data_IF_804592366832
#
_entry.id   IF_804592366832
#
_cell.length_a   1.000
_cell.length_b   1.000
_cell.length_c   1.000
_cell.angle_alpha   90.00
_cell.angle_beta   90.00
_cell.angle_gamma   90.00
#
_symmetry.space_group_name_H-M   'P 1'
#
loop_
_entity.id
_entity.type
_entity.pdbx_description
1 polymer ?
#
# COMPACT_ATOMS: atom_id res chain seq x y z
N UNK A 1 -68.21 -52.49 -22.65
CA UNK A 1 -68.95 -51.66 -21.97
C UNK A 1 -67.85 -50.89 -21.20
N UNK A 2 -67.58 -49.75 -21.19
CA UNK A 2 -67.29 -48.83 -20.70
C UNK A 2 -67.23 -49.24 -19.16
N UNK A 3 -65.99 -48.63 -18.16
CA UNK A 3 -65.42 -47.19 -18.08
C UNK A 3 -64.55 -47.72 -17.59
N UNK A 4 -63.47 -46.37 -17.27
CA UNK A 4 -61.86 -45.97 -16.61
C UNK A 4 -62.22 -45.25 -15.66
N UNK A 5 -61.14 -45.05 -14.52
CA UNK A 5 -60.97 -44.01 -13.62
C UNK A 5 -59.68 -44.61 -12.87
N UNK A 6 -58.68 -44.32 -13.16
CA UNK A 6 -57.81 -42.84 -13.24
C UNK A 6 -57.62 -42.53 -11.84
N UNK A 7 -56.56 -43.18 -10.81
CA UNK A 7 -55.89 -42.49 -10.53
C UNK A 7 -55.03 -42.32 -10.49
N UNK A 8 -54.01 -40.97 -10.02
CA UNK A 8 -53.35 -40.23 -10.66
C UNK A 8 -52.42 -40.87 -9.22
N UNK A 9 -50.77 -40.77 -9.58
CA UNK A 9 -49.74 -40.80 -8.20
C UNK A 9 -48.92 -39.50 -8.39
N UNK A 10 -48.99 -38.80 -7.14
CA UNK A 10 -48.54 -37.64 -6.74
C UNK A 10 -46.67 -38.83 -6.64
N UNK A 11 -45.87 -37.91 -7.86
CA UNK A 11 -44.57 -38.39 -7.62
C UNK A 11 -43.93 -36.52 -7.12
N UNK A 12 -43.69 -36.72 -5.77
CA UNK A 12 -42.51 -35.78 -5.39
C UNK A 12 -41.48 -35.13 -6.11
N UNK A 13 -42.06 -33.59 -6.51
CA UNK A 13 -40.72 -33.04 -7.18
C UNK A 13 -39.88 -32.57 -5.81
N UNK A 14 -38.55 -33.35 -6.30
CA UNK A 14 -36.92 -32.60 -5.65
C UNK A 14 -37.19 -31.33 -5.93
N UNK A 15 -36.72 -30.32 -4.94
CA UNK A 15 -36.24 -28.88 -5.92
C UNK A 15 -35.15 -28.80 -6.62
N UNK A 16 -35.24 -27.98 -7.52
CA UNK A 16 -33.71 -27.86 -8.28
C UNK A 16 -32.94 -27.29 -7.67
N UNK A 17 -31.33 -27.53 -8.15
CA UNK A 17 -30.39 -27.59 -7.50
C UNK A 17 -29.77 -26.04 -7.19
N UNK A 18 -29.52 -25.42 -6.33
CA UNK A 18 -28.96 -24.07 -6.29
C UNK A 18 -27.42 -24.15 -7.04
N UNK A 19 -28.01 -23.38 -8.10
CA UNK A 19 -26.65 -22.91 -8.83
C UNK A 19 -25.76 -21.85 -8.22
N UNK A 20 -25.13 -22.59 -6.68
CA UNK A 20 -24.13 -21.51 -6.02
C UNK A 20 -23.50 -21.60 -6.92
N UNK A 21 -22.71 -20.80 -8.02
CA UNK A 21 -21.52 -20.79 -8.63
C UNK A 21 -20.42 -20.82 -7.48
N UNK A 22 -19.29 -21.02 -7.97
CA UNK A 22 -17.98 -20.60 -7.14
C UNK A 22 -18.22 -19.45 -6.60
N UNK A 23 -18.08 -19.14 -5.31
CA UNK A 23 -18.16 -17.71 -4.68
C UNK A 23 -16.45 -16.80 -5.52
N UNK A 24 -16.33 -16.09 -5.59
CA UNK A 24 -14.83 -15.40 -5.42
C UNK A 24 -13.66 -16.47 -4.97
N UNK A 25 -13.03 -16.55 -5.64
CA UNK A 25 -11.62 -17.82 -5.34
C UNK A 25 -10.96 -16.57 -4.98
N UNK A 26 -10.17 -17.10 -3.71
CA UNK A 26 -8.98 -15.72 -3.05
C UNK A 26 -7.81 -16.16 -4.30
N UNK A 27 -7.45 -14.50 -4.50
CA UNK A 27 -6.64 -14.89 -5.47
C UNK A 27 -5.37 -15.59 -5.01
N UNK A 28 -4.46 -15.90 -5.71
CA UNK A 28 -3.47 -16.31 -5.61
C UNK A 28 -2.21 -14.90 -5.42
N UNK A 29 -1.15 -14.97 -4.76
CA UNK A 29 0.22 -13.80 -4.73
C UNK A 29 0.12 -13.80 -6.13
N UNK A 30 0.88 -14.49 -7.18
CA UNK A 30 0.61 -13.83 -8.70
C UNK A 30 -0.70 -13.66 -9.56
N UNK A 31 -1.31 -13.53 -8.79
CA UNK A 31 -2.95 -13.08 -9.51
C UNK A 31 -3.24 -11.52 -9.06
N UNK A 32 -2.51 -11.44 -7.73
CA UNK A 32 -2.63 -9.81 -6.82
C UNK A 32 -1.68 -8.82 -8.08
N UNK A 33 -2.57 -7.96 -8.57
CA UNK A 33 -2.35 -6.65 -9.12
C UNK A 33 -2.05 -5.59 -8.18
N UNK A 34 -0.60 -4.57 -8.37
CA UNK A 34 -0.53 -3.71 -7.60
C UNK A 34 -0.04 -2.27 -8.35
N UNK A 35 -1.32 -1.23 -8.38
CA UNK A 35 -0.22 -0.02 -8.84
C UNK A 35 0.27 0.85 -7.68
N UNK A 36 1.78 1.53 -8.47
CA UNK A 36 2.49 1.99 -7.67
C UNK A 36 2.23 3.55 -8.00
N UNK A 37 1.40 4.50 -7.21
CA UNK A 37 1.82 5.21 -7.94
C UNK A 37 2.82 6.33 -7.22
N UNK A 38 3.68 6.63 -7.72
CA UNK A 38 4.94 7.36 -7.62
C UNK A 38 6.42 5.72 -6.89
N UNK A 39 7.28 6.30 -7.06
CA UNK A 39 8.55 4.84 -6.92
C UNK A 39 9.46 5.84 -6.40
N UNK A 40 8.79 6.45 -4.82
CA UNK A 40 9.87 7.25 -3.65
C UNK A 40 10.85 5.56 -3.73
N UNK A 41 12.24 5.85 -2.71
CA UNK A 41 12.85 4.43 -2.08
C UNK A 41 12.06 4.11 -1.64
N UNK A 42 10.99 4.19 -0.66
CA UNK A 42 9.88 3.12 0.57
C UNK A 42 9.21 2.57 -1.23
N UNK A 43 8.42 3.42 -1.40
CA UNK A 43 7.61 2.47 -2.89
C UNK A 43 8.02 1.39 -3.50
N UNK A 44 9.38 2.04 -3.83
CA UNK A 44 10.46 1.10 -4.38
C UNK A 44 10.75 -0.17 -3.66
N UNK A 45 11.13 -0.69 -2.49
CA UNK A 45 11.63 -1.03 -1.66
C UNK A 45 10.24 -1.90 -1.55
N UNK A 46 8.94 -1.77 -1.12
CA UNK A 46 7.95 -2.40 -0.85
C UNK A 46 7.82 -3.31 -2.02
N UNK A 47 7.75 -2.81 -3.47
CA UNK A 47 7.60 -3.62 -4.46
C UNK A 47 8.77 -4.75 -4.66
N UNK A 48 9.56 -4.53 -4.84
CA UNK A 48 10.46 -5.67 -4.52
C UNK A 48 10.56 -6.49 -3.49
N UNK A 49 9.84 -5.98 -2.11
CA UNK A 49 9.16 -7.18 -1.21
C UNK A 49 8.22 -8.17 -1.76
N UNK A 50 7.13 -7.18 -2.31
CA UNK A 50 5.89 -7.91 -2.74
C UNK A 50 6.66 -8.80 -4.45
N UNK A 51 7.33 -8.52 -5.01
CA UNK A 51 7.43 -9.23 -5.54
C UNK A 51 8.54 -10.26 -5.18
N UNK A 52 9.28 -10.50 -3.83
CA UNK A 52 9.80 -11.67 -3.39
C UNK A 52 8.84 -12.44 -2.78
N UNK A 53 7.41 -12.02 -2.50
CA UNK A 53 6.39 -12.34 -1.94
C UNK A 53 5.80 -13.01 -3.32
N UNK A 54 6.28 -13.01 -4.32
CA UNK A 54 5.29 -13.65 -5.54
C UNK A 54 4.58 -12.67 -6.49
N UNK A 55 4.25 -11.75 -5.82
CA UNK A 55 3.58 -10.83 -6.73
C UNK A 55 4.22 -10.16 -8.15
N UNK A 56 3.54 -10.36 -9.15
CA UNK A 56 4.25 -10.36 -10.15
C UNK A 56 3.77 -9.49 -11.36
N UNK A 57 2.44 -9.15 -11.26
CA UNK A 57 1.77 -7.70 -11.87
C UNK A 57 1.96 -6.60 -11.26
N UNK A 58 2.56 -5.53 -11.58
CA UNK A 58 2.98 -4.18 -11.21
C UNK A 58 2.41 -3.46 -12.40
N UNK A 59 1.91 -2.11 -12.05
CA UNK A 59 1.74 -1.01 -13.20
C UNK A 59 2.28 0.03 -12.07
N UNK A 60 2.62 0.63 -12.90
CA UNK A 60 3.75 1.78 -12.64
C UNK A 60 3.76 3.24 -13.24
N UNK A 61 3.32 4.34 -12.27
CA UNK A 61 2.54 5.46 -12.37
C UNK A 61 3.60 6.36 -11.67
N UNK A 62 5.20 6.71 -12.46
CA UNK A 62 6.11 7.82 -11.46
C UNK A 62 7.28 8.17 -13.06
N UNK A 63 6.79 9.52 -12.89
CA UNK A 63 7.61 10.80 -13.89
C UNK A 63 8.97 10.93 -13.49
N UNK A 64 9.27 10.87 -12.60
CA UNK A 64 10.71 10.80 -11.85
C UNK A 64 11.98 9.93 -12.14
N UNK A 65 13.59 11.01 -11.92
CA UNK A 65 14.14 10.22 -12.32
C UNK A 65 14.85 9.57 -10.67
N UNK A 66 15.49 8.96 -11.01
CA UNK A 66 16.49 8.15 -9.90
C UNK A 66 17.56 9.01 -9.40
N UNK A 67 17.52 9.96 -8.03
CA UNK A 67 18.31 10.26 -7.50
C UNK A 67 19.63 9.74 -6.85
N UNK A 68 20.78 10.81 -6.61
CA UNK A 68 21.70 10.01 -5.55
C UNK A 68 21.33 9.97 -4.28
N UNK A 69 20.08 10.13 -3.61
CA UNK A 69 19.61 10.11 -2.52
C UNK A 69 18.72 9.15 -2.58
N UNK A 70 18.17 8.55 -3.18
CA UNK A 70 17.56 7.29 -3.78
C UNK A 70 18.24 6.18 -3.77
N UNK A 71 19.48 5.92 -4.18
CA UNK A 71 20.42 4.88 -3.47
C UNK A 71 21.18 4.72 -2.31
N UNK A 72 21.06 6.14 -2.06
CA UNK A 72 21.10 6.10 -0.49
C UNK A 72 20.11 5.26 0.34
N UNK A 73 19.22 5.72 -0.27
CA UNK A 73 17.44 5.68 0.55
C UNK A 73 16.78 4.30 0.43
N UNK A 74 17.24 4.11 -0.73
CA UNK A 74 16.12 2.38 -1.78
C UNK A 74 17.32 1.39 -1.97
N UNK A 75 16.35 0.96 -2.53
CA UNK A 75 16.88 -0.32 -3.29
C UNK A 75 17.66 -0.01 -4.90
N UNK A 76 17.37 1.63 -5.19
CA UNK A 76 18.37 1.91 -6.41
C UNK A 76 19.54 2.02 -6.66
N UNK A 77 20.33 0.72 -7.35
CA UNK A 77 21.52 1.36 -7.53
C UNK A 77 22.67 2.30 -7.94
N UNK A 78 23.30 2.91 -7.01
CA UNK A 78 23.82 4.01 -7.70
C UNK A 78 23.94 4.29 -9.35
N UNK A 79 24.56 3.22 -9.93
CA UNK A 79 24.70 3.15 -11.66
C UNK A 79 23.33 3.86 -11.96
N UNK A 80 21.65 3.58 -11.41
CA UNK A 80 21.17 3.73 -11.87
C UNK A 80 20.87 5.09 -11.79
N UNK A 81 21.57 6.35 -11.05
CA UNK A 81 21.29 7.84 -11.23
C UNK A 81 20.82 8.00 -12.16
N UNK A 82 19.85 9.55 -12.66
CA UNK A 82 19.28 10.00 -13.80
C UNK A 82 18.68 8.84 -15.02
N UNK A 83 18.43 7.84 -14.45
CA UNK A 83 17.62 6.76 -15.58
C UNK A 83 15.79 7.28 -14.93
N UNK A 84 14.92 6.91 -15.50
CA UNK A 84 14.12 6.84 -15.09
C UNK A 84 13.46 5.68 -14.00
N UNK A 85 13.23 6.44 -12.64
CA UNK A 85 12.76 5.33 -11.87
C UNK A 85 11.81 4.61 -12.33
N UNK A 86 11.01 4.19 -13.46
CA UNK A 86 10.47 3.44 -13.61
C UNK A 86 11.54 1.79 -14.21
N UNK A 87 12.17 2.60 -15.13
CA UNK A 87 13.11 1.63 -15.85
C UNK A 87 13.99 1.05 -14.80
N UNK A 88 14.69 1.76 -14.19
CA UNK A 88 15.45 1.44 -12.69
C UNK A 88 14.58 -0.03 -12.63
N UNK A 89 13.41 0.52 -12.09
CA UNK A 89 12.76 -0.47 -10.94
C UNK A 89 12.23 -1.72 -12.24
N UNK A 90 11.92 -1.79 -13.31
CA UNK A 90 11.98 -2.73 -14.10
C UNK A 90 13.02 -3.76 -14.30
N UNK A 91 14.65 -3.18 -14.02
CA UNK A 91 15.66 -4.15 -14.12
C UNK A 91 16.14 -4.82 -13.14
N UNK A 92 15.35 -4.08 -11.49
CA UNK A 92 15.22 -4.56 -10.41
C UNK A 92 14.32 -6.15 -10.18
N UNK A 93 13.09 -5.47 -10.54
CA UNK A 93 11.88 -6.73 -10.25
C UNK A 93 12.21 -7.66 -11.46
N UNK A 94 12.82 -7.69 -12.39
CA UNK A 94 13.05 -8.64 -13.50
C UNK A 94 14.08 -9.42 -13.02
N UNK A 95 15.09 -8.99 -11.94
CA UNK A 95 16.22 -9.79 -11.00
C UNK A 95 15.87 -11.05 -10.31
N UNK A 96 14.33 -10.12 -9.31
CA UNK A 96 13.90 -11.06 -8.50
C UNK A 96 13.14 -11.96 -9.35
N UNK A 97 12.73 -11.72 -10.12
CA UNK A 97 11.13 -13.00 -10.95
C UNK A 97 10.87 -11.89 -12.17
N UNK A 98 11.51 -13.14 -13.55
CA UNK A 98 11.71 -12.73 -14.95
C UNK A 98 10.22 -12.80 -14.98
N UNK A 99 9.21 -13.52 -14.19
CA UNK A 99 7.81 -13.30 -14.50
C UNK A 99 7.19 -11.54 -14.17
N UNK A 100 7.87 -10.80 -13.26
CA UNK A 100 7.95 -9.19 -12.95
C UNK A 100 7.98 -8.42 -14.14
N UNK A 101 7.27 -8.08 -15.31
CA UNK A 101 7.25 -7.37 -16.41
C UNK A 101 6.04 -6.23 -15.93
N UNK A 102 6.50 -4.98 -14.50
CA UNK A 102 5.85 -3.94 -14.92
C UNK A 102 5.68 -3.25 -15.92
N UNK A 103 3.90 -3.32 -16.03
CA UNK A 103 3.38 -1.98 -17.19
C UNK A 103 3.35 -0.46 -16.57
N UNK A 104 3.31 0.28 -17.85
CA UNK A 104 3.30 1.97 -17.48
C UNK A 104 2.33 2.26 -18.19
N UNK A 105 0.86 1.50 -17.83
CA UNK A 105 0.07 2.08 -18.59
C UNK A 105 -1.35 2.06 -17.57
N UNK A 106 -0.94 2.42 -16.59
CA UNK A 106 -1.78 2.69 -15.45
C UNK A 106 -3.76 3.14 -15.58
N UNK A 107 -3.78 3.51 -16.63
CA UNK A 107 -5.17 3.64 -17.51
C UNK A 107 -5.90 2.31 -17.68
N UNK A 108 -5.05 1.34 -17.88
CA UNK A 108 -5.49 -0.39 -18.67
C UNK A 108 -5.41 -1.22 -17.01
N UNK A 109 -4.89 -0.41 -16.10
CA UNK A 109 -4.78 -0.82 -14.43
C UNK A 109 -6.44 -1.59 -13.89
N UNK A 110 -6.86 -2.69 -13.25
CA UNK A 110 -7.97 -3.20 -13.28
C UNK A 110 -8.80 -2.37 -12.26
N UNK A 111 -10.11 -2.40 -12.50
CA UNK A 111 -11.41 -2.02 -11.45
C UNK A 111 -11.13 -2.38 -10.32
N UNK A 112 -11.77 -2.09 -9.25
CA UNK A 112 -12.25 -2.77 -7.91
C UNK A 112 -12.72 -3.93 -7.89
N UNK A 113 -13.36 -4.03 -9.18
CA UNK A 113 -14.45 -5.23 -9.49
C UNK A 113 -13.21 -6.61 -9.44
N UNK A 114 -11.70 -6.62 -9.88
CA UNK A 114 -11.16 -7.46 -10.13
C UNK A 114 -10.55 -7.63 -8.50
N UNK A 115 -10.85 -8.93 -7.94
CA UNK A 115 -10.01 -9.79 -6.73
C UNK A 115 -8.85 -9.24 -6.78
N UNK A 116 -8.11 -9.21 -5.48
CA UNK A 116 -6.56 -8.42 -5.66
C UNK A 116 -5.41 -7.10 -6.18
N UNK A 117 -6.97 -6.22 -6.77
CA UNK A 117 -6.21 -5.30 -7.50
C UNK A 117 -6.09 -4.26 -5.84
N UNK A 118 -4.72 -3.83 -5.53
CA UNK A 118 -4.60 -2.61 -5.11
C UNK A 118 -3.58 -1.73 -4.93
N UNK A 119 -3.75 -0.59 -4.33
CA UNK A 119 -2.72 0.75 -5.30
C UNK A 119 -2.38 1.07 -3.92
N UNK A 120 -0.94 1.52 -4.30
CA UNK A 120 -0.08 2.36 -3.30
C UNK A 120 0.20 3.49 -3.81
N UNK A 121 -0.07 5.06 -2.82
CA UNK A 121 0.10 6.34 -3.12
C UNK A 121 1.02 6.90 -2.54
N UNK A 122 2.21 7.26 -2.96
CA UNK A 122 3.76 7.08 -2.41
C UNK A 122 3.79 9.19 -2.51
N UNK A 123 3.58 9.50 -1.44
CA UNK A 123 4.48 10.65 -1.38
C UNK A 123 5.37 11.10 -0.85
N UNK A 124 6.43 11.88 -1.12
CA UNK A 124 7.84 12.35 -0.01
C UNK A 124 7.91 13.66 -0.08
N UNK A 125 8.98 13.69 0.83
CA UNK A 125 9.78 15.20 1.30
C UNK A 125 10.65 14.95 0.80
N UNK A 126 11.03 15.77 0.05
CA UNK A 126 12.63 15.55 -0.71
C UNK A 126 13.55 16.28 -0.11
N UNK A 127 13.70 17.50 0.93
CA UNK A 127 14.17 17.92 1.36
C UNK A 127 13.71 18.40 3.17
N UNK A 128 14.75 19.35 3.53
CA UNK A 128 14.01 19.66 5.08
C UNK A 128 13.18 20.82 5.59
N UNK A 129 12.47 21.06 3.91
CA UNK A 129 11.19 22.08 4.20
C UNK A 129 9.92 20.86 3.76
N UNK A 130 8.87 21.38 4.27
CA UNK A 130 7.54 21.20 3.60
C UNK A 130 7.44 21.44 2.32
N UNK A 131 7.60 22.62 1.68
CA UNK A 131 7.75 23.31 0.44
C UNK A 131 8.02 21.89 -0.35
N UNK A 132 9.18 21.16 0.18
CA UNK A 132 9.63 20.28 -0.69
C UNK A 132 8.89 18.74 -1.05
N UNK A 133 7.29 19.05 -0.48
CA UNK A 133 6.63 17.47 -0.50
C UNK A 133 5.90 17.61 -2.28
N UNK A 134 6.90 16.31 -2.65
CA UNK A 134 6.34 16.19 -3.39
C UNK A 134 5.22 15.05 -3.83
N UNK A 135 4.41 15.88 -4.61
CA UNK A 135 3.08 14.71 -5.00
C UNK A 135 3.35 13.70 -5.96
N UNK A 136 2.95 12.48 -5.96
CA UNK A 136 2.94 11.47 -6.86
C UNK A 136 1.91 12.04 -7.79
N UNK A 137 2.27 11.15 -9.05
CA UNK A 137 0.70 11.86 -10.54
C UNK A 137 -0.02 10.45 -9.89
N UNK A 138 -1.47 11.13 -10.32
CA UNK A 138 -2.78 11.19 -10.32
C UNK A 138 -2.95 10.44 -11.58
N UNK A 139 -3.05 8.90 -11.83
CA UNK A 139 -3.84 7.92 -12.79
C UNK A 139 -4.98 8.19 -12.56
N UNK A 140 -5.65 8.12 -13.72
CA UNK A 140 -7.17 7.95 -14.19
C UNK A 140 -7.77 6.53 -14.03
N UNK A 141 -8.13 5.90 -12.88
CA UNK A 141 -8.06 4.77 -12.88
C UNK A 141 -9.72 4.55 -11.86
N UNK A 142 -10.37 3.59 -11.39
CA UNK A 142 -11.61 3.17 -10.37
C UNK A 142 -11.33 3.34 -9.18
N UNK A 143 -12.03 4.69 -8.43
CA UNK A 143 -12.32 5.36 -7.65
C UNK A 143 -12.32 4.79 -6.33
N UNK A 144 -13.25 3.32 -6.63
CA UNK A 144 -13.23 2.53 -5.29
C UNK A 144 -11.92 1.63 -5.00
N UNK A 145 -10.74 1.54 -5.60
CA UNK A 145 -9.67 0.69 -5.70
C UNK A 145 -8.98 0.95 -4.15
N UNK A 146 -9.04 -0.04 -3.42
CA UNK A 146 -8.50 -0.18 -2.21
C UNK A 146 -6.94 0.55 -2.20
N UNK A 147 -6.62 1.70 -1.34
CA UNK A 147 -5.30 2.34 -1.33
C UNK A 147 -4.91 2.38 -0.02
N UNK A 148 -3.59 2.38 -0.54
CA UNK A 148 -2.60 2.77 0.98
C UNK A 148 -2.15 3.77 0.52
N UNK A 149 -1.95 4.75 1.25
CA UNK A 149 -1.06 6.19 1.27
C UNK A 149 0.05 6.07 2.43
N UNK A 150 0.82 6.18 1.69
CA UNK A 150 1.93 6.73 2.74
C UNK A 150 3.18 7.91 2.24
N UNK A 151 3.77 8.56 3.06
CA UNK A 151 4.50 9.71 3.11
C UNK A 151 5.45 9.39 4.05
N UNK A 152 6.98 9.24 3.15
CA UNK A 152 8.08 9.41 3.44
C UNK A 152 8.65 11.01 3.71
N UNK A 153 9.00 11.34 5.07
CA UNK A 153 9.81 12.32 5.33
C UNK A 153 11.16 12.01 5.99
N UNK A 154 12.26 12.37 5.98
CA UNK A 154 13.31 12.33 6.82
C UNK A 154 13.26 10.82 7.23
N UNK A 155 13.12 10.82 8.93
CA UNK A 155 13.55 9.42 9.20
C UNK A 155 11.93 9.21 9.85
N UNK A 156 10.88 9.57 8.92
CA UNK A 156 9.49 9.19 9.28
C UNK A 156 9.04 8.84 8.30
N UNK A 157 7.86 7.69 8.32
CA UNK A 157 6.88 7.17 7.38
C UNK A 157 5.72 7.36 7.66
N UNK A 158 4.52 7.98 7.28
CA UNK A 158 3.31 8.81 7.88
C UNK A 158 2.77 7.26 7.40
N UNK A 159 1.55 6.86 7.52
CA UNK A 159 0.85 5.84 6.76
C UNK A 159 -0.55 6.86 7.29
N UNK A 160 -1.17 6.99 5.66
CA UNK A 160 -2.86 6.97 5.84
C UNK A 160 -3.70 5.82 6.69
N UNK A 161 -4.56 5.60 6.93
CA UNK A 161 -5.86 4.29 6.86
C UNK A 161 -5.83 3.92 4.97
N UNK A 162 -6.13 2.43 5.41
CA UNK A 162 -6.73 2.43 4.15
C UNK A 162 -8.18 2.97 3.37
N UNK A 163 -7.80 3.35 2.24
CA UNK A 163 -9.11 3.93 1.69
C UNK A 163 -9.16 3.56 0.49
N UNK A 164 -10.48 4.03 -0.02
CA UNK A 164 -10.63 3.93 -1.56
C UNK A 164 -9.88 5.40 -2.14
N UNK A 165 -9.42 4.73 -3.75
CA UNK A 165 -8.55 5.68 -4.65
C UNK A 165 -9.63 7.47 -4.52
N UNK A 166 -10.44 7.33 -4.63
CA UNK A 166 -11.35 8.50 -4.43
C UNK A 166 -11.45 9.25 -3.29
N UNK A 167 -11.00 8.50 -1.95
CA UNK A 167 -10.90 9.20 -0.93
C UNK A 167 -9.23 8.98 -0.36
N UNK A 168 -8.29 9.26 -1.01
CA UNK A 168 -6.94 9.56 -0.84
C UNK A 168 -6.65 11.00 -0.62
N UNK A 169 -5.76 10.76 0.65
CA UNK A 169 -5.89 12.15 1.07
C UNK A 169 -5.30 13.69 -0.05
N UNK A 170 -5.92 14.38 0.22
CA UNK A 170 -5.33 15.88 -0.33
C UNK A 170 -3.96 16.48 -0.24
N UNK A 171 -3.12 17.25 -0.54
CA UNK A 171 -2.00 17.69 -0.35
C UNK A 171 -1.98 18.41 1.21
N UNK A 172 -3.31 19.14 1.58
CA UNK A 172 -3.03 20.24 2.65
C UNK A 172 -3.10 18.72 3.99
N UNK A 173 -3.95 17.88 3.66
CA UNK A 173 -4.04 16.25 4.97
C UNK A 173 -2.53 15.87 5.19
N UNK A 174 -2.10 15.79 3.60
CA UNK A 174 -0.73 15.12 3.79
C UNK A 174 0.58 16.05 4.03
N UNK A 175 0.50 17.46 4.02
CA UNK A 175 1.05 18.41 4.41
C UNK A 175 0.69 18.91 6.37
N UNK A 176 -0.21 18.76 7.03
CA UNK A 176 -1.03 18.49 7.97
C UNK A 176 0.05 17.13 8.31
N UNK A 177 -0.14 16.15 8.45
CA UNK A 177 0.58 14.98 8.76
C UNK A 177 1.93 15.50 8.55
N UNK A 178 2.66 15.80 7.89
CA UNK A 178 4.31 15.91 7.51
C UNK A 178 4.75 16.85 9.17
N UNK A 179 3.64 18.14 9.12
CA UNK A 179 3.53 18.98 10.02
C UNK A 179 3.71 18.24 11.54
N UNK A 180 2.71 17.18 11.66
CA UNK A 180 2.63 16.53 12.63
C UNK A 180 3.80 15.32 12.97
N UNK A 181 4.48 14.62 12.00
CA UNK A 181 5.62 13.93 12.24
C UNK A 181 6.40 14.86 12.51
N UNK A 182 7.05 16.19 12.11
CA UNK A 182 8.48 16.25 12.33
C UNK A 182 8.08 17.35 13.71
N UNK A 183 6.87 17.58 14.23
CA UNK A 183 6.96 17.97 16.03
C UNK A 183 7.02 16.62 16.71
N UNK A 184 6.40 16.05 16.91
CA UNK A 184 6.73 14.35 16.92
C UNK A 184 8.33 13.95 17.25
N UNK A 185 9.15 14.28 16.13
CA UNK A 185 10.14 13.97 16.06
C UNK A 185 10.94 14.98 16.96
N UNK A 186 10.88 16.00 17.06
CA UNK A 186 11.18 17.29 17.47
C UNK A 186 11.43 17.19 19.15
N UNK A 187 9.85 16.66 19.48
CA UNK A 187 9.82 16.12 21.07
C UNK A 187 10.35 14.40 21.25
N UNK A 188 10.70 14.02 20.60
CA UNK A 188 11.14 12.75 20.85
C UNK A 188 13.09 12.56 20.42
N UNK A 189 13.41 13.14 20.81
CA UNK A 189 15.26 13.27 20.14
C UNK A 189 16.01 11.91 20.47
N UNK A 190 15.42 11.32 20.80
CA UNK A 190 15.76 9.58 20.72
C UNK A 190 15.85 9.29 18.68
N UNK A 191 14.44 9.85 18.52
CA UNK A 191 14.50 9.87 17.05
C UNK A 191 14.75 11.46 16.32
N UNK A 192 14.94 12.80 16.53
CA UNK A 192 15.63 13.92 16.35
C UNK A 192 17.06 13.52 16.35
N UNK A 193 17.60 13.47 17.47
CA UNK A 193 18.99 13.70 17.99
C UNK A 193 19.69 12.19 17.63
N UNK A 194 19.96 11.92 15.75
CA UNK A 194 21.35 12.00 15.60
C UNK A 194 21.63 12.86 15.22
N UNK A 195 22.95 13.40 15.63
CA UNK A 195 23.91 14.54 14.44
C UNK A 195 23.86 13.62 12.97
N UNK A 196 23.97 14.25 12.33
CA UNK A 196 23.89 13.88 10.96
C UNK A 196 24.32 12.78 10.60
N UNK A 197 23.58 11.68 10.09
CA UNK A 197 23.78 10.47 11.05
C UNK A 197 25.39 9.90 10.32
N UNK A 198 26.29 9.61 10.67
CA UNK A 198 27.32 9.31 10.06
C UNK A 198 27.51 8.44 9.73
N UNK A 199 28.40 8.12 8.46
CA UNK A 199 28.10 6.67 7.65
C UNK A 199 27.83 5.34 8.41
N UNK A 200 28.11 5.65 9.50
CA UNK A 200 28.03 4.50 10.40
C UNK A 200 26.42 3.61 10.97
N UNK A 201 25.69 4.90 10.50
CA UNK A 201 24.10 5.37 10.92
C UNK A 201 23.35 4.35 9.09
N UNK A 202 23.90 4.56 8.44
CA UNK A 202 23.54 4.03 6.91
C UNK A 202 22.46 2.26 7.31
N UNK A 203 23.27 1.89 8.03
CA UNK A 203 23.28 0.63 7.96
C UNK A 203 21.65 0.35 8.62
N UNK A 204 21.92 0.94 9.65
CA UNK A 204 20.44 1.04 10.55
C UNK A 204 19.23 1.73 9.63
N UNK A 205 19.38 2.30 9.31
CA UNK A 205 18.36 3.37 8.39
C UNK A 205 18.07 2.41 6.78
N UNK A 206 18.96 1.40 6.23
CA UNK A 206 18.67 0.71 5.59
C UNK A 206 17.81 -0.47 6.22
N UNK A 207 18.08 -0.77 7.34
CA UNK A 207 17.40 -2.35 7.89
C UNK A 207 16.34 -1.41 8.42
N UNK A 208 16.07 -0.82 8.68
CA UNK A 208 14.55 -0.11 9.38
C UNK A 208 13.65 0.31 7.82
N UNK A 209 13.99 0.98 7.03
CA UNK A 209 13.51 1.05 6.00
C UNK A 209 12.50 -0.83 5.06
N UNK A 210 13.40 -1.40 5.25
CA UNK A 210 13.63 -2.89 5.07
C UNK A 210 12.44 -3.36 5.17
N UNK A 211 12.58 -3.24 7.17
CA UNK A 211 11.40 -3.93 7.72
C UNK A 211 10.09 -2.89 7.65
N UNK A 212 9.40 -1.86 7.30
CA UNK A 212 8.75 -1.08 7.21
C UNK A 212 8.42 -1.14 5.89
N UNK A 213 9.23 -1.51 4.22
CA UNK A 213 8.67 -2.10 3.38
C UNK A 213 8.17 -3.11 3.17
N UNK A 214 8.63 -3.96 4.38
CA UNK A 214 8.18 -5.45 4.67
C UNK A 214 6.57 -5.24 5.08
N UNK A 215 6.67 -4.53 6.26
CA UNK A 215 5.54 -4.20 7.16
C UNK A 215 3.75 -3.78 5.81
N UNK A 216 4.82 -2.60 5.01
CA UNK A 216 4.03 -2.31 4.11
C UNK A 216 3.61 -3.51 2.91
N UNK A 217 4.03 -4.21 2.87
CA UNK A 217 4.16 -5.47 1.40
C UNK A 217 3.04 -6.16 2.02
N UNK A 218 3.00 -6.57 3.64
CA UNK A 218 2.37 -7.40 4.21
C UNK A 218 1.09 -7.09 4.28
N UNK A 219 0.84 -5.74 4.82
CA UNK A 219 -0.51 -4.72 4.85
C UNK A 219 -1.55 -5.13 3.14
N UNK A 220 -0.44 -4.86 2.48
CA UNK A 220 -1.02 -4.82 0.80
C UNK A 220 -1.54 -6.20 0.47
N UNK A 221 -0.69 -6.85 0.96
CA UNK A 221 -1.26 -8.80 0.29
C UNK A 221 -2.35 -8.89 1.43
N UNK A 222 -2.09 -8.18 2.75
CA UNK A 222 -3.51 -8.85 3.59
C UNK A 222 -4.87 -8.71 2.54
N UNK A 223 -4.91 -7.06 2.46
CA UNK A 223 -5.81 -5.98 1.75
C UNK A 223 -6.08 -6.94 0.34
N UNK A 224 -5.23 -7.16 -0.79
CA UNK A 224 -5.17 -7.68 -1.81
C UNK A 224 -6.24 -9.42 -1.59
N UNK A 225 -5.47 -10.00 -0.67
CA UNK A 225 -6.13 -11.82 -0.49
C UNK A 225 -7.26 -11.72 0.67
N UNK A 226 -7.76 -10.53 0.96
CA UNK A 226 -8.80 -10.53 1.93
C UNK A 226 -8.64 -11.25 2.82
N UNK A 227 -7.43 -11.54 3.26
CA UNK A 227 -7.24 -11.76 5.06
C UNK A 227 -7.49 -10.44 5.87
N UNK A 228 -8.44 -10.95 5.91
CA UNK A 228 -9.81 -10.27 7.09
C UNK A 228 -8.83 -10.31 8.51
N UNK A 229 -7.82 -10.07 9.22
CA UNK A 229 -7.48 -9.76 10.54
C UNK A 229 -8.88 -8.76 11.00
N UNK A 230 -9.93 -8.78 11.14
CA UNK A 230 -10.74 -8.88 11.97
C UNK A 230 -10.26 -9.11 13.19
N UNK A 231 -9.11 -8.03 13.66
CA UNK A 231 -9.37 -7.93 15.23
C UNK A 231 -10.99 -6.73 15.42
N UNK A 232 -11.44 -7.80 15.98
CA UNK A 232 -13.01 -7.30 16.19
C UNK A 232 -12.33 -5.87 17.54
N UNK A 233 -13.65 -5.15 17.30
CA UNK A 233 -13.87 -3.83 17.87
C UNK A 233 -12.93 -3.55 19.11
N UNK A 234 -11.84 -2.82 18.77
CA UNK A 234 -10.25 -3.03 19.55
C UNK A 234 -10.87 -2.56 21.05
N UNK A 235 -10.23 -3.44 22.21
CA UNK A 235 -10.55 -2.99 23.79
C UNK A 235 -9.66 -1.27 23.58
N UNK A 236 -10.12 -0.78 24.08
CA UNK A 236 -9.52 0.33 24.61
C UNK A 236 -8.19 0.05 25.27
N UNK A 237 -7.82 -0.67 25.97
CA UNK A 237 -7.34 -1.56 26.81
C UNK A 237 -5.69 -2.50 26.05
N UNK A 238 -6.55 -2.47 24.34
CA UNK A 238 -5.65 -3.09 23.51
C UNK A 238 -4.14 -2.69 23.07
N UNK A 239 -4.20 -0.91 23.45
CA UNK A 239 -3.16 -0.43 23.18
C UNK A 239 -2.12 -0.78 23.57
N UNK A 240 -1.67 -1.33 24.71
CA UNK A 240 -0.55 -2.09 25.25
C UNK A 240 -0.83 -3.88 24.75
N UNK A 241 -0.65 -4.34 23.55
CA UNK A 241 -0.25 -5.44 22.89
C UNK A 241 1.43 -5.68 23.18
N UNK A 242 1.60 -6.77 22.89
CA UNK A 242 3.04 -7.06 23.73
C UNK A 242 3.88 -6.14 22.85
N UNK A 243 4.71 -5.21 23.52
CA UNK A 243 5.67 -4.35 22.79
C UNK A 243 6.01 -4.36 21.62
N UNK A 244 5.33 -3.78 20.55
CA UNK A 244 5.88 -3.93 18.80
C UNK A 244 7.45 -3.57 19.34
N UNK A 245 8.33 -4.10 18.23
CA UNK A 245 9.19 -3.82 18.53
C UNK A 245 9.82 -2.57 18.10
N UNK A 246 10.00 -1.61 19.44
CA UNK A 246 10.23 -0.06 18.73
C UNK A 246 11.90 0.14 18.10
N UNK A 247 11.86 0.06 17.08
CA UNK A 247 12.91 0.20 16.26
C UNK A 247 13.02 1.84 16.59
N UNK A 248 14.22 1.95 17.62
CA UNK A 248 14.46 2.95 18.31
C UNK A 248 15.50 3.41 17.26
N UNK A 249 15.94 3.25 15.74
CA UNK A 249 16.64 3.89 15.01
C UNK A 249 15.90 3.70 13.52
N UNK A 250 14.49 4.00 13.71
CA UNK A 250 14.33 4.18 12.37
C UNK A 250 12.28 4.30 12.33
N UNK A 251 11.89 5.26 11.19
CA UNK A 251 10.65 5.03 10.74
C UNK A 251 9.74 4.80 11.55
N UNK A 252 8.95 5.85 12.67
CA UNK A 252 7.66 5.20 13.66
C UNK A 252 6.65 5.94 12.86
N UNK A 253 5.61 4.42 12.58
CA UNK A 253 4.37 4.57 11.99
C UNK A 253 3.79 5.80 13.09
N UNK A 254 2.96 6.85 12.60
CA UNK A 254 1.98 7.74 13.13
C UNK A 254 0.83 7.52 12.61
N UNK A 255 -0.26 7.07 13.05
CA UNK A 255 -1.77 6.91 12.18
C UNK A 255 -1.87 8.44 12.19
N UNK A 256 -2.43 9.02 11.36
CA UNK A 256 -3.05 10.32 11.39
C UNK A 256 -4.09 10.55 10.26
N UNK A 257 -5.44 9.99 11.16
CA UNK A 257 -7.06 10.24 10.76
C UNK A 257 -6.59 11.69 10.08
N UNK A 258 -7.52 12.16 8.85
CA UNK A 258 -7.53 13.52 8.31
C UNK A 258 -8.27 14.43 9.44
N UNK A 259 -7.63 15.69 8.71
CA UNK A 259 -8.45 17.02 9.44
C UNK A 259 -9.98 16.85 9.58
N UNK A 260 -10.23 17.00 10.19
CA UNK A 260 -11.74 17.19 10.31
C UNK A 260 -12.83 18.26 9.86
N UNK A 261 -11.99 18.70 9.23
CA UNK A 261 -13.09 19.75 8.12
C UNK A 261 -12.73 19.35 6.61
N UNK A 262 -11.67 18.14 6.26
CA UNK A 262 -11.16 18.40 4.75
C UNK A 262 -12.72 17.22 4.58
N UNK A 263 -12.44 17.29 2.94
CA UNK A 263 -13.32 16.34 2.03
C UNK A 263 -12.83 14.25 2.48
N UNK A 264 -11.67 15.06 2.73
CA UNK A 264 -10.58 13.74 2.42
C UNK A 264 -11.27 12.64 4.25
N UNK A 265 -11.67 13.20 4.67
CA UNK A 265 -12.48 12.93 6.56
C UNK A 265 -14.05 12.62 6.18
N UNK A 266 -14.28 12.46 4.80
CA UNK A 266 -15.81 11.65 4.97
C UNK A 266 -16.27 10.63 4.84
N UNK A 267 -14.60 9.62 4.21
CA UNK A 267 -14.11 8.40 4.50
C UNK A 267 -14.93 7.54 5.65
N UNK A 268 -14.33 8.90 6.50
CA UNK A 268 -14.46 8.28 8.23
C UNK A 268 -14.93 8.53 9.18
N UNK A 269 -16.11 9.11 8.62
CA UNK A 269 -17.16 9.54 9.53
C UNK A 269 -18.17 8.08 9.35
N UNK A 270 -18.28 7.70 10.42
CA UNK A 270 -19.85 6.71 10.42
C UNK A 270 -20.86 7.27 10.07
N UNK A 271 -21.63 6.84 8.68
CA UNK A 271 -22.82 7.37 8.66
C UNK A 271 -23.85 7.54 9.70
#
# INVERSE_FOLDING_TARGET
MTQRTSTVRATSASPPGSLAGPGPSVPRADEVRVLLAGLDPLAAAVALALADAGVCLFDVNDRSRVLALDALDGPYPAQTEGLPRELAMRAMLRRRSPRCVPLTAPELFPSAAVGGAVAVHAWSVAGDLLADLREPPVPDVDGHLPTLTVLTDGACVVRWPVTDWAHRPCRSCVTGAARHARAFVREHPLIAAAPALSERAQPFRRVTRTVVAGEIAGLLLSLALDFDDAAGPGDPAADQGPAEPTLHHGLRRIPLPPEPGCLCSLSFMDP
#
